data_IF_379668137992
#
_entry.id   IF_379668137992
#
_cell.length_a   1.000
_cell.length_b   1.000
_cell.length_c   1.000
_cell.angle_alpha   90.00
_cell.angle_beta   90.00
_cell.angle_gamma   90.00
#
_symmetry.space_group_name_H-M   'P 1'
#
loop_
_entity.id
_entity.type
_entity.pdbx_description
1 polymer ?
#
# COMPACT_ATOMS: atom_id res chain seq x y z
N UNK A 1 -5.80 -6.06 -15.75
CA UNK A 1 -5.37 -4.52 -15.02
C UNK A 1 -6.34 -5.02 -14.02
N UNK A 2 -5.96 -5.05 -12.66
CA UNK A 2 -7.08 -5.08 -11.28
C UNK A 2 -7.37 -3.80 -11.11
N UNK A 3 -8.65 -3.57 -10.43
CA UNK A 3 -8.62 -2.13 -9.79
C UNK A 3 -8.31 -2.23 -8.23
N UNK A 4 -7.32 -1.19 -8.01
CA UNK A 4 -6.49 -1.04 -6.57
C UNK A 4 -7.16 0.30 -6.18
N UNK A 5 -7.51 0.32 -5.23
CA UNK A 5 -7.94 0.96 -3.87
C UNK A 5 -6.97 1.07 -2.86
N UNK A 6 -6.49 2.58 -2.32
CA UNK A 6 -5.68 2.44 -0.88
C UNK A 6 -6.95 3.43 -0.44
N UNK A 7 -7.25 2.78 0.77
CA UNK A 7 -8.40 3.33 1.61
C UNK A 7 -7.38 4.13 2.88
N UNK A 8 -7.71 4.97 3.53
CA UNK A 8 -6.93 5.45 4.20
C UNK A 8 -7.66 5.01 5.71
N UNK A 9 -6.78 4.91 6.67
CA UNK A 9 -7.24 4.90 8.06
C UNK A 9 -7.45 5.91 9.12
N UNK A 10 -8.12 6.32 9.26
CA UNK A 10 -8.19 7.86 9.84
C UNK A 10 -7.95 6.98 11.47
N UNK A 11 -8.74 6.18 12.13
CA UNK A 11 -8.37 5.46 13.41
C UNK A 11 -7.44 5.30 13.59
N UNK A 12 -6.09 4.95 12.88
CA UNK A 12 -4.77 4.59 13.41
C UNK A 12 -3.79 6.10 13.48
N UNK A 13 -3.51 6.55 14.95
CA UNK A 13 -2.49 6.87 15.69
C UNK A 13 -1.35 6.65 15.03
N UNK A 14 -0.74 7.10 14.11
CA UNK A 14 0.91 7.00 13.24
C UNK A 14 1.94 6.58 14.61
N UNK A 15 2.52 5.28 14.70
CA UNK A 15 3.39 4.79 15.70
C UNK A 15 4.28 6.36 15.60
N UNK A 16 4.80 6.78 16.92
CA UNK A 16 5.47 7.91 17.17
C UNK A 16 6.64 7.44 17.26
N UNK A 17 7.61 6.35 17.43
CA UNK A 17 8.35 5.33 16.94
C UNK A 17 8.91 5.07 15.45
N UNK A 18 7.92 5.52 14.52
CA UNK A 18 8.23 5.70 13.34
C UNK A 18 8.07 6.78 12.49
N UNK A 19 8.89 8.17 12.88
CA UNK A 19 8.70 9.23 12.16
C UNK A 19 8.58 9.30 10.43
N UNK A 20 9.19 8.65 10.16
CA UNK A 20 9.12 8.27 8.24
C UNK A 20 7.50 7.77 8.31
N UNK A 21 6.35 7.22 8.91
CA UNK A 21 5.16 7.19 8.41
C UNK A 21 4.40 8.51 8.43
N UNK A 22 3.93 8.69 7.59
CA UNK A 22 3.09 9.78 7.30
C UNK A 22 1.51 9.42 7.24
N UNK A 23 1.34 8.60 6.55
CA UNK A 23 -0.51 7.85 6.38
C UNK A 23 -0.40 6.54 5.94
N UNK A 24 -1.52 5.81 6.41
CA UNK A 24 -1.15 4.00 6.51
C UNK A 24 -2.59 3.82 6.15
N UNK A 25 -2.74 2.93 5.52
CA UNK A 25 -4.37 2.08 5.45
C UNK A 25 -4.39 0.98 4.97
N UNK A 26 -6.13 0.77 4.71
CA UNK A 26 -6.16 -1.27 4.02
C UNK A 26 -6.28 -0.87 2.42
N UNK A 27 -5.15 -1.64 1.84
CA UNK A 27 -5.19 -2.38 0.68
C UNK A 27 -6.31 -2.90 -0.06
N UNK A 28 -6.85 -2.72 -1.17
CA UNK A 28 -7.69 -3.46 -1.93
C UNK A 28 -7.74 -3.65 -2.81
N UNK A 29 -7.66 -4.69 -3.57
CA UNK A 29 -7.56 -5.66 -4.78
C UNK A 29 -8.91 -5.99 -5.82
N UNK A 30 -9.69 -5.24 -6.44
CA UNK A 30 -10.89 -5.86 -6.95
C UNK A 30 -12.07 -6.29 -6.20
N UNK A 31 -11.72 -4.70 -4.40
CA UNK A 31 -13.05 -4.79 -3.73
C UNK A 31 -12.60 -5.82 -2.41
N UNK A 32 -11.76 -6.44 -2.72
CA UNK A 32 -11.19 -7.62 -2.07
C UNK A 32 -10.15 -6.52 -1.09
N UNK A 33 -9.75 -7.09 0.03
CA UNK A 33 -8.66 -6.72 1.28
C UNK A 33 -7.83 -7.49 0.81
N UNK A 34 -6.60 -6.97 0.56
CA UNK A 34 -5.48 -7.73 -0.22
C UNK A 34 -4.02 -7.60 0.76
N UNK A 35 -4.13 -6.43 1.66
CA UNK A 35 -3.07 -5.83 2.47
C UNK A 35 -3.28 -4.43 3.33
N UNK A 36 -2.26 -4.22 3.32
CA UNK A 36 -2.13 -2.72 3.60
C UNK A 36 -1.23 -1.71 3.05
N UNK A 37 -1.26 -0.34 3.23
CA UNK A 37 -0.10 0.90 2.46
C UNK A 37 0.32 2.07 3.89
N UNK A 38 1.36 2.28 3.23
CA UNK A 38 1.45 3.21 3.98
C UNK A 38 2.46 4.75 2.97
N UNK A 39 2.31 5.71 3.33
CA UNK A 39 3.20 6.86 2.67
C UNK A 39 3.93 7.12 3.64
N UNK A 40 5.46 7.33 3.10
CA UNK A 40 6.52 7.86 3.86
C UNK A 40 7.07 8.84 3.81
N UNK A 41 7.54 9.76 4.75
CA UNK A 41 8.01 10.61 4.58
C UNK A 41 9.04 11.34 3.37
N UNK A 42 9.87 10.45 2.94
CA UNK A 42 10.96 10.76 1.49
C UNK A 42 10.25 10.44 0.59
N UNK A 43 8.87 10.26 0.39
CA UNK A 43 7.55 10.15 -0.72
C UNK A 43 7.47 9.30 -0.96
N UNK A 44 8.38 8.36 -0.55
CA UNK A 44 7.97 6.83 -1.07
C UNK A 44 6.74 6.44 -0.58
N UNK A 45 5.70 5.35 -1.23
CA UNK A 45 4.87 4.81 -0.89
C UNK A 45 5.31 2.93 -1.63
N UNK A 46 4.99 2.30 0.04
CA UNK A 46 5.03 1.10 0.47
C UNK A 46 3.40 0.05 0.54
N UNK A 47 3.41 -1.17 -0.07
CA UNK A 47 2.75 -2.10 0.17
C UNK A 47 2.79 -3.40 1.01
N UNK A 48 2.10 -4.10 1.57
CA UNK A 48 2.41 -5.26 2.27
C UNK A 48 1.18 -6.25 1.96
N UNK A 49 1.19 -7.33 1.19
CA UNK A 49 -0.27 -7.91 0.20
C UNK A 49 -0.01 -9.11 1.55
N UNK A 50 -1.17 -9.44 2.18
CA UNK A 50 -1.55 -10.71 2.94
C UNK A 50 -0.98 -11.95 2.65
N UNK A 51 -0.45 -12.58 1.69
CA UNK A 51 -0.32 -13.65 0.88
C UNK A 51 1.44 -13.43 0.47
N UNK A 52 1.94 -12.36 -0.02
CA UNK A 52 3.56 -12.62 -0.37
C UNK A 52 4.29 -11.74 0.31
N UNK A 53 5.84 -12.41 0.28
CA UNK A 53 6.84 -11.86 0.97
C UNK A 53 7.36 -10.80 0.58
N UNK A 54 7.25 -9.61 1.92
CA UNK A 54 8.16 -8.37 1.81
C UNK A 54 7.22 -7.12 1.05
N UNK A 55 7.65 -6.01 1.35
CA UNK A 55 7.09 -4.99 1.13
C UNK A 55 7.48 -4.62 -0.81
N UNK A 56 6.26 -4.00 -1.27
CA UNK A 56 6.38 -3.46 -2.27
C UNK A 56 6.80 -2.14 -2.08
N UNK A 57 7.79 -1.07 -2.58
CA UNK A 57 7.82 0.09 -2.39
C UNK A 57 7.96 0.76 -3.84
N UNK A 58 7.61 2.07 -4.12
CA UNK A 58 7.58 2.66 -5.26
C UNK A 58 7.60 4.09 -4.71
N UNK A 59 8.15 5.06 -5.90
CA UNK A 59 8.41 6.69 -5.53
C UNK A 59 7.40 7.06 -5.45
N UNK A 60 6.25 6.74 -6.11
CA UNK A 60 4.70 7.37 -5.85
C UNK A 60 3.62 6.59 -5.66
N UNK A 61 2.19 6.88 -5.43
CA UNK A 61 1.39 6.45 -5.47
C UNK A 61 0.35 5.89 -6.13
N UNK A 62 0.94 6.51 -7.58
CA UNK A 62 0.63 6.03 -8.70
C UNK A 62 1.81 4.74 -9.03
N UNK A 63 2.57 5.01 -9.20
CA UNK A 63 3.63 3.73 -9.18
C UNK A 63 3.04 2.74 -8.58
N UNK A 64 2.82 2.96 -7.44
CA UNK A 64 2.84 1.84 -6.38
C UNK A 64 0.97 1.23 -6.94
N UNK A 65 0.16 1.52 -7.60
CA UNK A 65 -1.40 1.82 -8.15
C UNK A 65 -0.77 1.00 -9.42
N UNK A 66 -0.21 1.64 -9.56
CA UNK A 66 0.25 0.90 -11.18
C UNK A 66 0.87 -1.06 -11.27
N UNK A 67 1.70 -0.92 -10.47
CA UNK A 67 2.37 -1.97 -10.19
C UNK A 67 1.93 -3.53 -9.58
N UNK A 68 0.71 -2.72 -8.48
CA UNK A 68 -0.65 -3.97 -8.19
C UNK A 68 -1.02 -4.11 -8.49
N UNK A 69 -1.37 -3.35 -9.54
CA UNK A 69 -2.53 -3.56 -10.72
C UNK A 69 -2.16 -4.45 -11.72
N UNK A 70 -0.80 -4.41 -11.94
CA UNK A 70 0.04 -5.63 -12.61
C UNK A 70 0.09 -7.23 -11.82
N UNK A 71 0.38 -6.89 -10.95
CA UNK A 71 1.16 -8.03 -9.83
C UNK A 71 0.04 -9.00 -9.79
N UNK A 72 -1.14 -9.22 -10.01
CA UNK A 72 -2.16 -9.70 -9.57
C UNK A 72 -2.81 -10.88 -10.98
N UNK A 73 -1.86 -10.20 -12.24
CA UNK A 73 -2.47 -10.91 -13.47
C UNK A 73 -1.44 -12.13 -14.07
N UNK A 74 -0.23 -13.00 -13.13
CA UNK A 74 0.78 -13.20 -13.40
C UNK A 74 1.09 -14.87 -12.57
N UNK A 75 -0.19 -14.91 -11.60
CA UNK A 75 -0.63 -15.74 -10.85
C UNK A 75 -2.02 -16.82 -10.91
#
# INVERSE_FOLDING_TARGET
MHYVKLEHNDDTALDPADPELVMRGSLFIDGHEAGCWEARRDGTWVAHLRHEKGWIVEQSRVALIERLARFHSDN
#
